data_IF_701545992014
#
_entry.id   IF_701545992014
#
_cell.length_a   1.000
_cell.length_b   1.000
_cell.length_c   1.000
_cell.angle_alpha   90.00
_cell.angle_beta   90.00
_cell.angle_gamma   90.00
#
_symmetry.space_group_name_H-M   'P 1'
#
loop_
_entity.id
_entity.type
_entity.pdbx_description
1 polymer ?
#
# COMPACT_ATOMS: atom_id res chain seq x y z
N UNK A 1 65.50 -15.05 7.72
CA UNK A 1 64.65 -13.42 7.40
C UNK A 1 63.38 -13.58 6.05
N UNK A 2 62.32 -13.19 6.87
CA UNK A 2 61.44 -13.11 5.74
C UNK A 2 59.60 -12.48 6.83
N UNK A 3 59.45 -11.76 6.50
CA UNK A 3 58.54 -10.80 7.51
C UNK A 3 56.87 -11.10 7.65
N UNK A 4 56.15 -11.24 8.41
CA UNK A 4 54.66 -11.11 8.46
C UNK A 4 54.10 -9.95 7.26
N UNK A 5 53.22 -10.73 6.67
CA UNK A 5 51.70 -9.97 6.59
C UNK A 5 50.72 -10.71 6.54
N UNK A 6 49.69 -10.46 8.06
CA UNK A 6 48.79 -10.10 7.92
C UNK A 6 47.78 -9.24 7.05
N UNK A 7 47.34 -9.17 6.23
CA UNK A 7 46.81 -8.55 5.29
C UNK A 7 45.01 -8.55 5.80
N UNK A 8 44.79 -7.17 6.52
CA UNK A 8 43.57 -7.02 6.95
C UNK A 8 42.54 -6.89 5.86
N UNK A 9 41.17 -7.90 6.08
CA UNK A 9 40.10 -7.54 5.01
C UNK A 9 39.21 -5.92 5.50
N UNK A 10 39.53 -4.98 5.15
CA UNK A 10 38.87 -4.03 5.64
C UNK A 10 37.33 -4.34 5.05
N UNK A 11 36.53 -4.46 5.81
CA UNK A 11 35.22 -4.06 5.54
C UNK A 11 35.25 -2.68 5.44
N UNK A 12 34.08 -2.52 3.96
CA UNK A 12 33.63 -1.47 3.41
C UNK A 12 32.85 -0.73 4.12
N UNK A 13 32.79 0.57 5.15
CA UNK A 13 31.71 1.01 5.62
C UNK A 13 30.88 1.81 4.19
N UNK A 14 29.53 1.86 4.79
CA UNK A 14 28.40 2.76 3.96
C UNK A 14 29.12 4.23 3.89
N UNK A 15 29.43 4.81 3.01
CA UNK A 15 30.13 5.99 3.06
C UNK A 15 30.34 6.49 1.54
N UNK A 16 30.65 5.99 0.94
CA UNK A 16 31.16 5.75 -0.90
C UNK A 16 30.24 5.94 -1.75
N UNK A 17 29.55 6.74 -2.36
CA UNK A 17 28.24 7.29 -3.38
C UNK A 17 29.17 8.94 -3.86
N UNK A 18 29.30 8.94 -4.80
CA UNK A 18 29.82 10.66 -4.99
C UNK A 18 28.73 11.27 -4.83
N UNK A 19 28.60 12.46 -4.19
CA UNK A 19 27.58 13.31 -3.41
C UNK A 19 27.07 13.66 -5.48
N UNK A 20 25.58 13.75 -5.28
CA UNK A 20 24.85 14.18 -5.94
C UNK A 20 24.77 15.45 -5.33
N UNK A 21 25.13 16.96 -5.50
CA UNK A 21 24.55 17.99 -5.14
C UNK A 21 22.95 18.13 -4.83
N UNK A 22 22.15 17.32 -4.12
CA UNK A 22 20.61 17.73 -3.91
C UNK A 22 20.48 18.98 -3.61
N UNK A 23 19.88 20.13 -4.42
CA UNK A 23 19.57 21.33 -4.25
C UNK A 23 18.53 21.27 -3.01
N UNK A 24 18.59 21.37 -2.03
CA UNK A 24 17.56 21.96 -0.39
C UNK A 24 16.26 21.59 -0.63
N UNK A 25 15.73 20.24 -1.33
CA UNK A 25 14.60 19.73 -0.69
C UNK A 25 14.49 18.33 0.50
N UNK A 26 14.34 18.13 0.84
CA UNK A 26 14.20 16.76 1.91
C UNK A 26 12.78 15.73 1.14
N UNK A 27 12.84 15.10 0.42
CA UNK A 27 12.38 14.40 -0.33
C UNK A 27 10.68 14.56 0.30
N UNK A 28 10.06 14.72 0.21
CA UNK A 28 8.80 14.72 0.93
C UNK A 28 7.85 13.20 0.13
N UNK A 29 6.74 12.92 0.91
CA UNK A 29 6.14 11.79 0.54
C UNK A 29 5.48 11.78 -0.88
N UNK A 30 4.98 13.21 -1.22
CA UNK A 30 4.63 13.50 -1.93
C UNK A 30 5.67 13.57 -3.59
N UNK A 31 6.87 13.94 -2.90
CA UNK A 31 7.49 14.11 -4.10
C UNK A 31 7.89 12.57 -5.00
N UNK A 32 8.33 11.62 -3.97
CA UNK A 32 8.22 10.07 -4.32
C UNK A 32 7.04 9.72 -4.95
N UNK A 33 5.91 9.69 -4.42
CA UNK A 33 4.65 9.43 -5.63
C UNK A 33 5.22 10.31 -6.95
N UNK A 34 4.95 11.26 -7.10
CA UNK A 34 5.27 12.23 -8.35
C UNK A 34 6.51 11.37 -9.69
N UNK A 35 7.71 11.49 -8.72
CA UNK A 35 8.91 11.04 -9.30
C UNK A 35 8.70 9.09 -10.18
N UNK A 36 7.70 8.90 -8.98
CA UNK A 36 7.61 7.01 -9.25
C UNK A 36 6.61 7.10 -10.08
N UNK A 37 5.46 8.09 -10.12
CA UNK A 37 4.39 7.91 -10.99
C UNK A 37 4.71 7.90 -12.55
N UNK A 38 5.73 9.46 -12.75
CA UNK A 38 5.87 10.08 -13.46
C UNK A 38 6.81 9.07 -14.74
N UNK A 39 7.47 8.06 -13.80
CA UNK A 39 8.59 6.90 -14.40
C UNK A 39 7.59 5.75 -15.01
N UNK A 40 6.75 5.51 -14.22
CA UNK A 40 5.45 4.91 -14.74
C UNK A 40 5.12 5.15 -16.10
N UNK A 41 4.48 6.32 -16.51
CA UNK A 41 3.77 7.14 -17.15
C UNK A 41 4.48 7.19 -18.54
N UNK A 42 5.86 7.25 -18.49
CA UNK A 42 6.72 7.39 -19.46
C UNK A 42 6.72 5.96 -20.67
N UNK A 43 6.27 4.82 -19.45
CA UNK A 43 6.08 3.27 -20.00
C UNK A 43 5.01 2.97 -20.57
N UNK A 44 3.69 4.39 -20.32
CA UNK A 44 2.34 4.35 -21.07
C UNK A 44 1.37 3.76 -19.81
N UNK A 45 1.61 3.61 -18.49
CA UNK A 45 0.98 3.47 -17.12
C UNK A 45 0.16 4.49 -17.08
N UNK A 46 -1.26 4.56 -16.36
CA UNK A 46 -1.95 5.41 -15.89
C UNK A 46 -2.70 5.30 -14.51
N UNK A 47 -3.22 5.67 -13.97
CA UNK A 47 -4.02 5.47 -12.56
C UNK A 47 -4.78 4.22 -12.65
N UNK A 48 -5.57 3.99 -13.76
CA UNK A 48 -6.51 3.22 -13.86
C UNK A 48 -5.91 2.02 -13.85
N UNK A 49 -4.36 1.45 -14.33
CA UNK A 49 -2.95 0.49 -13.83
C UNK A 49 -2.84 0.10 -12.74
N UNK A 50 -3.47 0.67 -11.95
CA UNK A 50 -2.46 0.83 -10.74
C UNK A 50 -2.97 -0.55 -9.57
N UNK A 51 -4.27 -1.10 -9.82
CA UNK A 51 -4.36 -2.25 -9.12
C UNK A 51 -3.55 -3.57 -9.91
N UNK A 52 -3.77 -3.36 -11.37
CA UNK A 52 -2.88 -4.53 -11.92
C UNK A 52 -1.70 -4.80 -12.40
N UNK A 53 -1.11 -3.61 -11.72
CA UNK A 53 0.54 -3.17 -10.92
C UNK A 53 0.53 -4.03 -9.74
N UNK A 54 -0.38 -3.74 -9.05
CA UNK A 54 -0.21 -4.64 -7.32
C UNK A 54 -0.30 -6.27 -8.03
N UNK A 55 -0.86 -6.39 -8.97
CA UNK A 55 -1.15 -7.82 -9.31
C UNK A 55 0.06 -8.66 -9.75
N UNK A 56 1.38 -7.51 -10.74
CA UNK A 56 2.00 -8.12 -10.81
C UNK A 56 2.96 -8.86 -9.97
N UNK A 57 3.19 -7.80 -9.01
CA UNK A 57 3.71 -7.97 -7.85
C UNK A 57 3.06 -9.45 -6.54
N UNK A 58 1.94 -9.74 -7.07
CA UNK A 58 1.46 -11.09 -6.02
C UNK A 58 1.77 -12.19 -6.87
N UNK A 59 2.19 -12.10 -8.21
CA UNK A 59 2.92 -13.11 -8.62
C UNK A 59 3.85 -13.54 -8.39
N UNK A 60 3.65 -15.58 -8.67
CA UNK A 60 5.00 -15.76 -8.79
C UNK A 60 6.66 -15.58 -9.40
N UNK A 61 7.49 -15.50 -9.06
CA UNK A 61 9.05 -15.14 -10.02
C UNK A 61 8.97 -16.06 -11.13
N UNK A 62 8.45 -17.72 -11.33
CA UNK A 62 7.95 -18.36 -12.53
C UNK A 62 7.05 -18.04 -12.57
N UNK A 63 6.21 -17.23 -12.77
CA UNK A 63 4.72 -16.84 -13.60
C UNK A 63 5.32 -15.54 -14.51
N UNK A 64 5.82 -14.49 -13.61
CA UNK A 64 6.14 -13.23 -13.95
C UNK A 64 7.10 -13.79 -15.65
N UNK A 65 8.18 -14.42 -14.86
CA UNK A 65 9.20 -15.29 -16.11
C UNK A 65 8.48 -15.99 -17.25
N UNK A 66 7.34 -16.53 -17.33
CA UNK A 66 6.51 -17.28 -18.54
C UNK A 66 6.43 -15.97 -18.99
N UNK A 67 5.10 -14.99 -18.56
CA UNK A 67 4.93 -13.60 -19.44
C UNK A 67 5.34 -12.60 -20.13
N UNK A 68 7.34 -12.73 -19.65
CA UNK A 68 7.97 -12.22 -19.95
C UNK A 68 8.47 -13.17 -21.39
N UNK A 69 8.09 -13.81 -21.13
CA UNK A 69 9.31 -14.86 -22.36
C UNK A 69 8.05 -15.28 -23.28
N UNK A 70 6.49 -15.04 -23.25
CA UNK A 70 5.40 -15.29 -23.58
C UNK A 70 5.59 -13.78 -24.78
N UNK A 71 5.69 -13.08 -23.72
CA UNK A 71 5.54 -11.69 -24.63
C UNK A 71 6.57 -10.83 -25.32
N UNK A 72 7.62 -11.59 -25.09
CA UNK A 72 8.85 -11.43 -25.35
C UNK A 72 9.00 -12.00 -27.16
N UNK A 73 8.32 -12.94 -27.44
CA UNK A 73 8.43 -13.84 -29.16
C UNK A 73 7.94 -12.45 -30.04
N UNK A 74 7.65 -11.60 -29.62
CA UNK A 74 7.07 -10.64 -30.80
C UNK A 74 8.78 -10.15 -31.32
N UNK A 75 8.80 -10.22 -33.11
CA UNK A 75 9.91 -9.92 -33.77
C UNK A 75 10.47 -8.43 -33.45
N UNK A 76 10.33 -7.56 -32.35
CA UNK A 76 10.94 -5.99 -32.20
C UNK A 76 12.04 -6.26 -31.54
N UNK A 77 12.97 -5.23 -32.23
CA UNK A 77 14.43 -5.94 -31.53
C UNK A 77 14.64 -4.51 -30.27
N UNK A 78 14.90 -5.15 -28.89
CA UNK A 78 15.35 -4.48 -28.22
C UNK A 78 13.89 -3.93 -27.59
N UNK A 79 12.67 -4.54 -26.88
CA UNK A 79 11.87 -3.73 -25.43
C UNK A 79 12.39 -3.91 -24.05
N UNK A 80 12.38 -2.77 -23.75
CA UNK A 80 12.39 -2.31 -22.47
C UNK A 80 11.84 -2.82 -21.08
N UNK A 81 12.34 -3.32 -20.26
CA UNK A 81 11.39 -3.77 -19.27
C UNK A 81 9.98 -3.15 -19.03
N UNK A 82 10.06 -2.20 -19.06
CA UNK A 82 8.98 -1.22 -18.77
C UNK A 82 7.96 -1.45 -19.90
N UNK A 83 8.26 -1.54 -21.14
CA UNK A 83 7.24 -1.79 -22.07
C UNK A 83 6.64 -3.24 -21.60
N UNK A 84 7.56 -4.46 -21.49
CA UNK A 84 6.98 -5.77 -21.47
C UNK A 84 6.18 -6.16 -20.16
N UNK A 85 6.43 -5.19 -18.88
CA UNK A 85 5.65 -4.77 -17.91
C UNK A 85 3.96 -4.46 -18.44
N UNK A 86 3.85 -3.14 -19.19
CA UNK A 86 3.10 -2.68 -19.54
C UNK A 86 1.82 -3.44 -20.39
N UNK A 87 2.59 -4.01 -21.74
CA UNK A 87 2.14 -5.06 -22.90
C UNK A 87 1.57 -6.15 -21.40
N UNK A 88 2.18 -6.91 -20.99
CA UNK A 88 1.74 -7.95 -19.36
C UNK A 88 0.27 -7.34 -18.91
N UNK A 89 0.49 -5.89 -18.43
CA UNK A 89 -0.65 -5.43 -17.43
C UNK A 89 -1.87 -5.37 -18.63
N UNK A 90 -1.70 -5.14 -19.98
CA UNK A 90 -2.78 -4.94 -20.65
C UNK A 90 -3.16 -6.40 -21.36
N UNK A 91 -2.77 -7.00 -21.65
CA UNK A 91 -3.00 -8.65 -21.96
C UNK A 91 -3.44 -9.57 -20.95
N UNK A 92 -3.03 -9.23 -19.51
CA UNK A 92 -3.59 -9.95 -18.27
C UNK A 92 -4.05 -8.68 -17.89
N UNK A 93 -4.66 -7.93 -17.75
CA UNK A 93 -5.68 -6.92 -16.77
C UNK A 93 -6.94 -7.57 -15.92
N UNK A 94 -7.54 -7.97 -16.28
CA UNK A 94 -8.43 -8.70 -15.22
C UNK A 94 -8.32 -9.37 -14.23
N UNK A 95 -7.37 -11.03 -14.24
CA UNK A 95 -6.44 -11.17 -13.85
C UNK A 95 -5.83 -10.43 -12.83
N UNK A 96 -4.96 -9.86 -13.09
CA UNK A 96 -3.84 -9.07 -12.35
C UNK A 96 -4.55 -7.87 -11.54
N UNK A 97 -5.78 -7.22 -11.78
CA UNK A 97 -6.23 -6.12 -11.06
C UNK A 97 -7.18 -6.90 -10.19
N UNK A 98 -7.50 -8.17 -10.25
CA UNK A 98 -7.72 -9.14 -9.03
C UNK A 98 -7.08 -9.36 -7.99
N UNK A 99 -5.80 -10.19 -8.46
CA UNK A 99 -4.65 -10.51 -7.51
C UNK A 99 -4.67 -8.99 -7.43
N UNK A 100 -4.52 -7.75 -7.38
CA UNK A 100 -3.86 -6.67 -7.54
C UNK A 100 -5.09 -6.05 -5.88
N UNK A 101 -6.48 -5.57 -6.31
CA UNK A 101 -7.90 -5.62 -5.08
C UNK A 101 -7.53 -6.37 -4.30
N UNK A 102 -6.93 -7.76 -4.06
CA UNK A 102 -7.15 -9.03 -3.38
C UNK A 102 -6.17 -8.21 -2.18
N UNK A 103 -4.47 -8.39 -2.35
CA UNK A 103 -3.39 -7.73 -2.17
C UNK A 103 -3.56 -6.30 -1.38
N UNK A 104 -4.06 -5.61 -2.21
CA UNK A 104 -4.52 -4.19 -1.76
C UNK A 104 -5.25 -4.10 -0.17
N UNK A 105 -6.36 -5.16 -0.31
CA UNK A 105 -7.43 -5.13 0.73
C UNK A 105 -6.29 -6.20 1.84
N UNK A 106 -5.80 -7.08 1.66
CA UNK A 106 -5.08 -7.94 2.58
C UNK A 106 -4.04 -6.94 3.58
N UNK A 107 -3.43 -5.79 2.85
CA UNK A 107 -2.02 -5.00 3.42
C UNK A 107 -3.31 -4.11 4.37
N UNK A 108 -4.28 -3.74 3.74
CA UNK A 108 -5.43 -2.82 4.73
C UNK A 108 -5.91 -3.44 5.79
N UNK A 109 -6.85 -4.77 5.44
CA UNK A 109 -6.91 -5.57 6.51
C UNK A 109 -5.40 -5.64 7.86
N UNK A 110 -4.54 -6.33 7.48
CA UNK A 110 -3.65 -5.70 8.45
C UNK A 110 -3.26 -5.02 8.82
N UNK A 111 -3.13 -3.96 8.12
CA UNK A 111 -2.63 -2.14 8.77
C UNK A 111 -4.02 -2.27 10.04
N UNK A 112 -5.15 -2.56 9.91
CA UNK A 112 -6.51 -2.24 10.31
C UNK A 112 -6.49 -3.22 11.67
N UNK A 113 -6.22 -4.10 11.59
CA UNK A 113 -5.46 -5.59 12.92
C UNK A 113 -4.80 -4.84 13.55
N UNK A 114 -3.56 -4.18 13.24
CA UNK A 114 -2.35 -3.48 13.98
C UNK A 114 -2.92 -2.27 14.67
N UNK A 115 -3.19 -1.74 14.13
CA UNK A 115 -4.00 -0.51 14.62
C UNK A 115 -5.21 -0.28 15.96
N UNK A 116 -5.60 -1.27 15.39
CA UNK A 116 -6.87 -2.21 16.40
C UNK A 116 -6.49 -3.01 17.91
N UNK A 117 -4.81 -3.36 17.23
CA UNK A 117 -4.62 -3.97 18.61
C UNK A 117 -3.62 -2.97 19.53
N UNK A 118 -3.13 -1.83 18.67
CA UNK A 118 -2.12 -0.87 19.08
C UNK A 118 -3.41 -0.19 20.08
N UNK A 119 -4.26 0.30 19.62
CA UNK A 119 -5.65 0.84 19.98
C UNK A 119 -5.86 0.01 21.54
N UNK A 120 -6.50 -1.42 21.31
CA UNK A 120 -6.86 -2.47 22.43
C UNK A 120 -6.24 -2.36 23.33
N UNK A 121 -4.67 -2.16 23.42
CA UNK A 121 -3.38 -2.07 24.04
C UNK A 121 -3.29 -0.55 24.76
N UNK A 122 -4.07 0.28 24.43
CA UNK A 122 -3.73 1.59 25.54
C UNK A 122 -4.94 1.33 26.94
N UNK A 123 -4.34 2.52 27.99
CA UNK A 123 -4.97 2.41 29.14
C UNK A 123 -6.53 2.72 28.93
N UNK A 124 -7.25 1.93 30.08
CA UNK A 124 -8.48 2.44 30.24
C UNK A 124 -8.93 4.62 30.00
N UNK A 125 -8.03 4.98 30.56
CA UNK A 125 -8.00 6.64 30.94
C UNK A 125 -7.89 7.08 29.33
N UNK A 126 -6.84 6.67 28.76
CA UNK A 126 -6.65 6.78 27.35
C UNK A 126 -8.04 6.32 26.13
N UNK A 127 -8.26 5.16 26.92
CA UNK A 127 -9.56 5.08 25.62
C UNK A 127 -10.87 5.87 26.26
N UNK A 128 -11.03 6.49 27.51
CA UNK A 128 -12.19 6.97 28.18
C UNK A 128 -11.94 8.28 28.12
N UNK A 129 -11.11 8.55 27.69
CA UNK A 129 -10.38 10.04 27.67
C UNK A 129 -11.44 11.08 26.77
N UNK A 130 -11.00 12.18 27.23
CA UNK A 130 -11.89 13.76 26.69
C UNK A 130 -11.78 13.65 25.15
N UNK A 131 -11.30 13.01 24.16
CA UNK A 131 -11.30 12.46 22.60
C UNK A 131 -12.88 12.28 22.24
N UNK A 132 -13.38 11.19 23.63
CA UNK A 132 -14.46 10.51 23.29
C UNK A 132 -15.61 11.73 22.65
N UNK A 133 -15.58 12.97 23.78
CA UNK A 133 -16.60 13.66 23.69
C UNK A 133 -16.48 14.95 22.36
N UNK A 134 -15.21 14.99 21.72
CA UNK A 134 -15.12 15.78 20.63
C UNK A 134 -15.84 15.37 19.54
N UNK A 135 -16.11 16.76 17.85
CA UNK A 135 -17.04 16.26 17.54
C UNK A 135 -16.23 15.19 16.65
N UNK A 136 -17.23 14.49 15.99
CA UNK A 136 -16.50 12.86 14.87
C UNK A 136 -15.90 13.44 13.51
N UNK A 137 -14.88 12.81 13.64
CA UNK A 137 -13.97 12.93 12.15
C UNK A 137 -14.69 13.06 10.88
N UNK A 138 -14.25 13.92 10.11
CA UNK A 138 -15.14 13.34 8.75
C UNK A 138 -14.94 11.86 8.23
N UNK A 139 -13.99 10.91 8.76
CA UNK A 139 -13.96 9.92 7.97
C UNK A 139 -14.78 9.05 9.35
N UNK A 140 -15.08 8.94 10.33
CA UNK A 140 -15.91 8.58 11.19
C UNK A 140 -17.43 8.88 10.72
N UNK A 141 -17.92 9.89 10.37
CA UNK A 141 -19.11 10.50 9.42
C UNK A 141 -19.09 9.55 8.52
N UNK A 142 -18.45 9.45 7.59
CA UNK A 142 -18.49 8.89 6.29
C UNK A 142 -18.43 7.16 6.53
N UNK A 143 -17.56 6.70 7.78
CA UNK A 143 -18.14 5.20 8.01
C UNK A 143 -19.35 4.75 8.95
N UNK A 144 -20.31 5.79 9.27
CA UNK A 144 -21.22 5.69 10.20
C UNK A 144 -22.16 5.67 8.90
N UNK A 145 -21.96 6.78 8.16
CA UNK A 145 -23.25 6.94 6.83
C UNK A 145 -23.07 5.36 5.75
N UNK A 146 -21.85 4.98 5.67
CA UNK A 146 -21.60 3.52 4.76
C UNK A 146 -21.96 2.47 5.32
N UNK A 147 -22.04 2.19 6.56
CA UNK A 147 -22.67 1.20 7.85
C UNK A 147 -23.69 0.96 8.06
N UNK A 148 -24.57 2.35 7.95
CA UNK A 148 -25.88 2.11 8.09
C UNK A 148 -26.37 2.03 6.56
N UNK A 149 -26.03 2.54 5.45
CA UNK A 149 -26.64 2.75 4.43
C UNK A 149 -26.35 0.89 3.95
N UNK A 150 -25.10 0.22 4.35
CA UNK A 150 -25.08 -1.27 4.43
C UNK A 150 -26.10 -2.42 5.21
N UNK A 151 -26.29 -1.74 6.26
CA UNK A 151 -27.44 -2.51 7.01
C UNK A 151 -28.63 -2.44 7.23
N UNK A 152 -29.23 -1.25 5.92
CA UNK A 152 -30.19 -0.72 5.81
C UNK A 152 -30.61 0.01 7.31
N UNK A 153 -29.68 0.59 8.08
CA UNK A 153 -30.69 0.93 9.09
C UNK A 153 -30.49 2.83 9.73
N UNK A 154 -31.25 3.52 10.13
CA UNK A 154 -31.58 4.42 10.48
C UNK A 154 -29.78 5.27 11.18
N UNK A 155 -28.82 6.22 10.23
CA UNK A 155 -28.03 7.01 11.38
C UNK A 155 -28.94 7.81 12.32
N UNK A 156 -27.95 7.49 13.47
CA UNK A 156 -28.40 8.18 14.94
C UNK A 156 -27.77 9.91 14.68
N UNK A 157 -28.73 10.64 15.17
CA UNK A 157 -28.54 12.10 15.17
C UNK A 157 -27.45 12.25 16.33
N UNK A 158 -26.68 13.19 16.73
CA UNK A 158 -25.99 13.63 17.72
C UNK A 158 -24.71 12.85 18.18
N UNK A 159 -24.16 11.85 17.66
CA UNK A 159 -22.94 11.53 17.90
C UNK A 159 -22.02 12.08 17.96
N UNK A 160 -21.12 12.33 18.86
CA UNK A 160 -19.72 12.66 19.40
C UNK A 160 -18.62 11.19 18.99
N UNK A 161 -17.43 11.68 18.99
CA UNK A 161 -16.74 10.96 18.53
C UNK A 161 -16.42 9.54 19.50
N UNK A 162 -16.58 9.40 20.72
CA UNK A 162 -17.37 8.02 21.41
C UNK A 162 -18.15 7.53 21.26
N UNK A 163 -19.25 7.79 21.24
CA UNK A 163 -20.88 6.87 20.64
C UNK A 163 -20.54 6.44 19.02
N UNK A 164 -19.95 7.48 18.03
CA UNK A 164 -19.56 6.84 16.81
C UNK A 164 -19.09 5.99 17.04
N UNK A 165 -17.99 5.56 17.97
CA UNK A 165 -16.95 4.31 17.93
C UNK A 165 -17.41 3.28 18.18
N UNK A 166 -18.33 3.41 19.49
CA UNK A 166 -19.31 2.35 20.13
C UNK A 166 -20.36 2.45 19.19
N UNK A 167 -21.17 2.84 18.53
CA UNK A 167 -21.88 2.65 17.70
C UNK A 167 -21.67 1.89 16.69
N UNK A 168 -20.50 2.05 15.68
CA UNK A 168 -19.59 1.29 14.86
C UNK A 168 -19.34 0.03 15.30
N UNK A 169 -18.33 -0.10 16.13
CA UNK A 169 -18.02 -1.40 16.76
C UNK A 169 -18.84 -2.38 17.10
N UNK A 170 -20.42 -1.76 17.93
CA UNK A 170 -21.77 -2.78 18.07
C UNK A 170 -22.38 -3.43 16.66
N UNK A 171 -21.98 -2.70 15.57
CA UNK A 171 -22.54 -3.01 13.93
C UNK A 171 -21.43 -3.54 13.22
N UNK A 172 -20.40 -3.52 13.61
CA UNK A 172 -19.27 -4.35 13.12
C UNK A 172 -18.91 -3.57 12.36
N UNK A 173 -17.58 -2.80 12.90
CA UNK A 173 -17.34 -1.83 12.63
C UNK A 173 -16.02 -2.54 11.29
N UNK A 174 -16.03 -1.04 10.26
CA UNK A 174 -15.67 -1.35 9.06
C UNK A 174 -15.96 -2.92 8.21
N UNK A 175 -17.16 -3.12 7.80
CA UNK A 175 -17.88 -4.32 7.15
C UNK A 175 -16.92 -3.97 5.56
N UNK A 176 -16.22 -3.81 5.00
CA UNK A 176 -15.41 -3.61 4.32
C UNK A 176 -14.10 -4.81 4.51
N UNK A 177 -13.83 -5.06 6.05
CA UNK A 177 -13.27 -6.42 6.22
C UNK A 177 -14.24 -7.76 7.07
N UNK A 178 -15.19 -7.63 6.93
CA UNK A 178 -16.37 -8.58 7.16
C UNK A 178 -16.28 -9.39 6.19
N UNK A 179 -15.26 -10.71 5.84
CA UNK A 179 -15.39 -11.79 4.75
C UNK A 179 -14.19 -12.17 4.60
N UNK A 180 -13.38 -11.95 5.22
CA UNK A 180 -11.97 -13.33 5.28
C UNK A 180 -11.75 -13.87 6.28
N UNK A 181 -13.51 -15.33 6.22
CA UNK A 181 -12.80 -16.18 7.37
C UNK A 181 -13.43 -17.47 6.17
#
# INVERSE_FOLDING_TARGET
MSKSNDEHIRVVHDGDLPGREMTGHEPHRNWHIYSLGADLLAYGFCGYDADALMGVRGLSASRLIRMLQDDSGSEQPERRVGDLLKSIVDKHRGELEDIGRQLSWDRRLRRYHAALADWKSQPGAVQQGRWRQRPMTARQRALVQVTAGLLDIAVPSGLDRGTAADWLERHGANLAYRGGA
#
